data_IF_887993140347
#
_entry.id   IF_887993140347
#
_cell.length_a   1.000
_cell.length_b   1.000
_cell.length_c   1.000
_cell.angle_alpha   90.00
_cell.angle_beta   90.00
_cell.angle_gamma   90.00
#
_symmetry.space_group_name_H-M   'P 1'
#
loop_
_entity.id
_entity.type
_entity.pdbx_description
1 polymer ?
#
# COMPACT_ATOMS: atom_id res chain seq x y z
N UNK A 1 5.73 -40.13 16.33
CA UNK A 1 5.04 -39.34 15.49
C UNK A 1 6.53 -38.94 14.39
N UNK A 2 6.88 -39.57 13.67
CA UNK A 2 5.94 -40.76 12.78
C UNK A 2 5.21 -40.08 11.86
N UNK A 3 5.60 -39.76 10.14
CA UNK A 3 5.04 -40.85 9.56
C UNK A 3 5.82 -40.29 8.19
N UNK A 4 6.36 -41.55 7.11
CA UNK A 4 5.61 -42.54 6.90
C UNK A 4 4.10 -42.54 6.82
N UNK A 5 4.05 -42.04 5.73
CA UNK A 5 2.94 -42.96 4.86
C UNK A 5 4.77 -43.69 3.95
N UNK A 6 4.50 -44.85 4.49
CA UNK A 6 4.20 -46.28 4.17
C UNK A 6 3.33 -46.78 4.47
N UNK A 7 2.57 -47.13 3.15
CA UNK A 7 2.93 -48.18 2.15
C UNK A 7 2.73 -47.89 0.73
N UNK A 8 3.22 -48.42 0.51
CA UNK A 8 3.03 -49.00 -1.29
C UNK A 8 1.80 -49.07 -1.93
N UNK A 9 2.02 -48.42 -2.98
CA UNK A 9 2.26 -49.02 -4.03
C UNK A 9 2.69 -48.22 -5.57
N UNK A 10 3.36 -49.13 -6.10
CA UNK A 10 3.76 -49.01 -7.77
C UNK A 10 4.60 -48.07 -7.97
N UNK A 11 5.95 -48.20 -8.61
CA UNK A 11 6.51 -47.98 -9.65
C UNK A 11 7.32 -46.38 -9.61
N UNK A 12 8.22 -46.28 -9.93
CA UNK A 12 9.01 -44.75 -10.17
C UNK A 12 9.66 -43.60 -9.61
N UNK A 13 10.21 -44.13 -8.03
CA UNK A 13 11.36 -43.27 -7.94
C UNK A 13 12.67 -43.59 -7.27
N UNK A 14 13.89 -43.49 -8.49
CA UNK A 14 15.01 -43.79 -7.92
C UNK A 14 15.76 -42.91 -7.51
N UNK A 15 16.66 -42.76 -6.19
CA UNK A 15 17.26 -41.77 -5.17
C UNK A 15 18.37 -41.68 -6.59
N UNK A 16 18.55 -40.56 -7.19
CA UNK A 16 19.51 -40.22 -8.26
C UNK A 16 20.86 -39.68 -7.92
N UNK A 17 20.73 -39.40 -6.59
CA UNK A 17 21.95 -38.80 -5.94
C UNK A 17 21.85 -37.11 -5.95
N UNK A 18 23.46 -36.81 -6.36
CA UNK A 18 23.45 -35.21 -6.66
C UNK A 18 22.61 -34.87 -7.99
N UNK A 19 21.82 -34.39 -8.24
CA UNK A 19 21.00 -33.62 -9.82
C UNK A 19 21.60 -32.46 -10.07
N UNK A 20 21.99 -31.61 -9.39
CA UNK A 20 22.65 -30.39 -9.62
C UNK A 20 24.15 -29.73 -9.53
N UNK A 21 24.91 -29.12 -9.60
CA UNK A 21 25.98 -28.69 -9.17
C UNK A 21 26.16 -27.12 -9.53
N UNK A 22 26.77 -26.42 -8.60
CA UNK A 22 26.41 -25.09 -8.77
C UNK A 22 28.14 -24.92 -8.44
N UNK A 23 28.70 -23.95 -9.21
CA UNK A 23 30.24 -23.52 -8.87
C UNK A 23 30.21 -21.47 -9.74
N UNK A 24 30.63 -20.88 -8.74
CA UNK A 24 30.87 -19.38 -8.98
C UNK A 24 31.73 -19.07 -8.06
N UNK A 25 32.68 -17.73 -8.43
CA UNK A 25 33.62 -17.51 -7.12
C UNK A 25 33.07 -17.04 -6.11
N UNK A 26 33.12 -17.60 -5.27
CA UNK A 26 32.78 -17.47 -3.21
C UNK A 26 32.14 -18.33 -3.11
N UNK A 27 31.60 -19.57 -4.37
CA UNK A 27 30.18 -20.62 -4.04
C UNK A 27 30.32 -21.44 -4.72
N UNK A 28 30.33 -22.84 -3.67
CA UNK A 28 30.30 -23.89 -4.22
C UNK A 28 28.97 -24.77 -3.95
N UNK A 29 28.23 -25.72 -4.40
CA UNK A 29 27.57 -26.31 -3.99
C UNK A 29 26.26 -27.41 -4.66
N UNK A 30 25.95 -27.98 -4.20
CA UNK A 30 24.93 -29.18 -4.89
C UNK A 30 23.82 -29.23 -4.38
N UNK A 31 22.64 -29.63 -5.39
CA UNK A 31 21.57 -30.38 -4.92
C UNK A 31 20.69 -31.59 -5.39
N UNK A 32 20.15 -32.31 -4.98
CA UNK A 32 19.91 -33.83 -5.46
C UNK A 32 18.76 -34.23 -4.01
N UNK A 33 18.74 -35.56 -4.86
CA UNK A 33 18.13 -36.50 -3.80
C UNK A 33 18.88 -37.60 -3.23
N UNK A 34 18.89 -37.45 -1.40
CA UNK A 34 19.62 -38.16 -0.31
C UNK A 34 18.95 -38.67 0.42
N UNK A 35 18.70 -39.93 1.03
CA UNK A 35 18.43 -39.98 2.15
C UNK A 35 18.71 -39.71 3.71
N UNK A 36 18.38 -39.80 4.88
CA UNK A 36 18.51 -38.94 5.93
C UNK A 36 19.76 -39.38 6.57
N UNK A 37 20.45 -40.41 6.25
CA UNK A 37 21.66 -40.63 6.63
C UNK A 37 22.61 -40.30 6.05
N UNK A 38 22.39 -40.22 4.66
CA UNK A 38 24.05 -39.41 3.66
C UNK A 38 23.18 -38.09 4.52
N UNK A 39 22.47 -37.14 4.55
CA UNK A 39 22.00 -35.89 4.70
C UNK A 39 22.76 -35.50 5.68
N UNK A 40 22.57 -36.77 6.54
CA UNK A 40 23.66 -36.46 8.37
C UNK A 40 25.01 -36.30 8.25
N UNK A 41 25.46 -37.11 6.86
CA UNK A 41 27.05 -37.39 7.29
C UNK A 41 27.78 -36.27 6.17
N UNK A 42 27.09 -36.00 5.49
CA UNK A 42 27.10 -34.32 4.40
C UNK A 42 27.21 -33.09 5.35
N UNK A 43 25.79 -33.15 6.39
CA UNK A 43 25.95 -32.28 7.38
C UNK A 43 27.16 -31.96 8.59
N UNK A 44 27.89 -33.04 8.78
CA UNK A 44 28.90 -33.48 9.33
C UNK A 44 31.00 -32.78 8.99
N UNK A 45 30.22 -32.72 7.67
CA UNK A 45 31.63 -33.14 7.04
C UNK A 45 31.54 -30.86 7.35
N UNK A 46 33.13 -30.82 7.38
CA UNK A 46 34.04 -29.19 7.75
C UNK A 46 33.67 -27.97 6.50
N UNK A 47 34.07 -29.30 5.17
CA UNK A 47 33.87 -28.30 4.04
C UNK A 47 32.10 -27.72 3.80
N UNK A 48 31.49 -28.51 4.71
CA UNK A 48 29.93 -28.01 4.78
C UNK A 48 29.22 -26.70 5.47
N UNK A 49 29.35 -25.37 4.78
CA UNK A 49 28.96 -24.30 5.66
C UNK A 49 27.28 -24.22 5.82
N UNK A 50 26.36 -25.36 4.87
CA UNK A 50 25.07 -25.62 5.74
C UNK A 50 24.55 -26.35 4.65
N UNK A 51 23.29 -27.11 5.14
CA UNK A 51 21.95 -27.82 4.19
C UNK A 51 20.93 -27.66 4.80
N UNK A 52 20.21 -27.08 3.42
CA UNK A 52 19.03 -26.82 3.71
C UNK A 52 17.87 -27.70 3.02
N UNK A 53 17.00 -27.76 2.87
CA UNK A 53 15.60 -28.55 2.39
C UNK A 53 15.36 -27.53 1.06
N UNK A 54 15.33 -28.15 -0.21
CA UNK A 54 14.81 -27.89 -1.65
C UNK A 54 13.65 -26.71 -0.88
N UNK A 55 13.65 -25.19 -1.74
CA UNK A 55 12.45 -24.82 -1.34
C UNK A 55 11.61 -24.72 -2.50
N UNK A 56 10.30 -24.50 -2.53
CA UNK A 56 9.53 -23.98 -3.64
C UNK A 56 9.71 -22.79 -4.55
N UNK A 57 10.27 -22.76 -5.39
CA UNK A 57 10.42 -21.21 -5.91
C UNK A 57 9.40 -21.16 -7.00
N UNK A 58 8.33 -20.45 -6.35
CA UNK A 58 6.75 -20.40 -7.30
C UNK A 58 7.38 -18.86 -8.09
N UNK A 59 7.17 -18.78 -9.45
CA UNK A 59 6.35 -17.65 -9.82
C UNK A 59 5.16 -17.03 -9.44
N UNK A 60 5.03 -15.99 -8.50
CA UNK A 60 3.58 -15.45 -8.17
C UNK A 60 3.06 -15.05 -9.56
N UNK A 61 2.28 -16.17 -10.09
CA UNK A 61 1.30 -15.24 -11.26
C UNK A 61 0.52 -14.62 -10.68
N UNK A 62 1.08 -13.68 -11.43
CA UNK A 62 -0.22 -11.82 -11.51
C UNK A 62 -1.35 -12.38 -12.04
N UNK A 63 -2.27 -12.05 -11.19
CA UNK A 63 -3.27 -12.03 -11.66
C UNK A 63 -4.11 -10.90 -12.42
N UNK A 64 -5.42 -11.09 -13.04
CA UNK A 64 -5.32 -10.07 -14.18
C UNK A 64 -7.09 -9.38 -13.73
N UNK A 65 -7.65 -8.96 -13.42
CA UNK A 65 -8.93 -8.22 -13.20
C UNK A 65 -9.18 -7.54 -14.41
N UNK A 66 -10.27 -8.05 -14.97
CA UNK A 66 -10.70 -7.47 -16.24
C UNK A 66 -11.53 -6.08 -16.33
N UNK A 67 -11.91 -4.92 -16.94
CA UNK A 67 -12.61 -4.08 -16.63
C UNK A 67 -12.68 -3.54 -15.58
N UNK A 68 -11.31 -2.80 -14.99
CA UNK A 68 -11.23 -2.31 -13.41
C UNK A 68 -11.72 -0.87 -14.12
N UNK A 69 -11.65 -0.08 -12.44
CA UNK A 69 -11.47 1.55 -12.49
C UNK A 69 -10.36 1.66 -13.54
N UNK A 70 -10.24 2.71 -14.34
CA UNK A 70 -9.04 3.30 -14.76
C UNK A 70 -7.97 3.45 -14.04
N UNK A 71 -7.97 4.40 -12.93
CA UNK A 71 -6.77 3.98 -11.90
C UNK A 71 -6.14 3.11 -11.28
N UNK A 72 -7.06 1.82 -11.37
CA UNK A 72 -6.43 0.80 -11.18
C UNK A 72 -5.43 0.03 -12.39
N UNK A 73 -5.71 0.24 -13.47
CA UNK A 73 -5.31 -0.09 -14.67
C UNK A 73 -4.11 1.07 -15.07
N UNK A 74 -4.27 2.10 -14.93
CA UNK A 74 -2.80 2.94 -15.36
C UNK A 74 -1.84 2.63 -14.16
N UNK A 75 -2.26 2.64 -12.75
CA UNK A 75 -0.96 2.51 -11.88
C UNK A 75 -1.02 1.07 -12.27
N UNK A 76 -1.09 -0.13 -13.05
CA UNK A 76 -0.58 -1.38 -13.21
C UNK A 76 0.70 -1.65 -14.41
N UNK A 77 0.29 -0.38 -15.54
CA UNK A 77 1.09 -0.43 -16.83
C UNK A 77 1.87 1.04 -16.59
N UNK A 78 3.45 0.80 -17.58
CA UNK A 78 3.93 1.93 -17.96
C UNK A 78 3.14 2.85 -18.85
N UNK A 79 2.94 1.80 -20.02
CA UNK A 79 2.58 2.23 -21.34
C UNK A 79 1.38 3.21 -20.75
N UNK A 80 0.72 3.63 -22.01
CA UNK A 80 -0.49 4.92 -22.31
C UNK A 80 -1.69 3.61 -21.58
N UNK A 81 -2.64 4.48 -21.12
CA UNK A 81 -3.65 3.35 -20.46
C UNK A 81 -4.60 2.91 -21.49
N UNK A 82 -4.73 1.61 -22.29
CA UNK A 82 -5.60 1.27 -22.93
C UNK A 82 -7.12 0.46 -22.39
N UNK A 83 -6.86 0.75 -21.05
CA UNK A 83 -8.70 0.20 -20.64
C UNK A 83 -8.87 -1.33 -20.52
N UNK A 84 -7.52 -2.04 -20.61
CA UNK A 84 -8.15 -3.72 -20.45
C UNK A 84 -7.83 -4.09 -19.01
N UNK A 85 -6.90 -3.95 -18.53
CA UNK A 85 -6.71 -4.64 -17.59
C UNK A 85 -5.85 -4.14 -15.92
N UNK A 86 -6.32 -4.93 -15.12
CA UNK A 86 -4.91 -4.17 -13.75
C UNK A 86 -4.39 -5.68 -13.00
N UNK A 87 -3.02 -5.66 -13.24
CA UNK A 87 -2.29 -6.75 -13.14
C UNK A 87 -1.76 -6.47 -11.71
N UNK A 88 -1.88 -7.55 -11.05
CA UNK A 88 -1.36 -7.45 -9.81
C UNK A 88 -0.92 -8.73 -8.80
N UNK A 89 -0.18 -8.69 -8.12
CA UNK A 89 0.37 -10.20 -7.70
C UNK A 89 -1.31 -10.26 -6.30
N UNK A 90 -2.18 -11.46 -6.16
CA UNK A 90 -3.53 -11.54 -5.40
C UNK A 90 -2.74 -11.92 -4.04
N UNK A 91 -1.31 -11.67 -3.81
CA UNK A 91 -0.96 -11.89 -2.18
C UNK A 91 -1.05 -10.61 -1.38
N UNK A 92 -1.04 -9.59 -2.68
CA UNK A 92 -0.17 -8.04 -2.26
C UNK A 92 -1.64 -7.58 -1.30
N UNK A 93 -1.26 -6.62 -0.49
CA UNK A 93 -1.70 -5.91 1.31
C UNK A 93 -1.87 -6.70 2.35
N UNK A 94 -1.78 -8.51 1.80
CA UNK A 94 -2.58 -9.55 2.68
C UNK A 94 -1.41 -9.32 4.25
N UNK A 95 -1.94 -9.13 5.70
CA UNK A 95 -1.43 -9.05 6.84
C UNK A 95 -0.62 -7.22 6.69
N UNK A 96 -1.51 -6.39 6.18
CA UNK A 96 -0.42 -4.99 6.47
C UNK A 96 -2.09 -4.46 6.50
N UNK A 97 -1.65 -2.86 7.08
CA UNK A 97 -2.86 -2.16 7.85
C UNK A 97 -3.07 -1.16 7.49
N UNK A 98 -4.24 -0.71 6.52
CA UNK A 98 -3.99 0.87 6.16
C UNK A 98 -5.45 1.84 7.25
N UNK A 99 -4.42 2.83 7.73
CA UNK A 99 -4.99 3.76 8.81
C UNK A 99 -5.49 5.08 8.07
N UNK A 100 -7.09 5.02 7.87
CA UNK A 100 -7.83 5.83 7.42
C UNK A 100 -8.14 7.26 7.86
N UNK A 101 -7.20 8.85 8.66
CA UNK A 101 -7.43 9.55 8.65
C UNK A 101 -8.76 10.34 7.96
N UNK A 102 -10.21 10.16 8.55
CA UNK A 102 -10.98 10.63 7.62
C UNK A 102 -12.41 11.22 8.35
N UNK A 103 -13.51 10.96 7.76
CA UNK A 103 -14.79 11.08 8.27
C UNK A 103 -15.46 9.95 8.93
N UNK A 104 -14.52 8.67 8.81
CA UNK A 104 -15.08 7.27 9.19
C UNK A 104 -15.09 6.21 7.85
N UNK A 105 -15.76 5.17 8.37
CA UNK A 105 -16.05 4.27 7.06
C UNK A 105 -16.98 3.79 7.28
N UNK A 106 -18.01 3.00 6.23
CA UNK A 106 -19.05 2.47 6.28
C UNK A 106 -19.10 0.91 6.70
N UNK A 107 -18.56 0.35 7.58
CA UNK A 107 -17.79 -1.03 8.14
C UNK A 107 -19.17 -1.67 8.35
N UNK A 108 -20.31 -1.46 8.83
CA UNK A 108 -20.72 -2.46 9.52
C UNK A 108 -22.06 -3.21 7.34
N UNK A 109 -21.79 -2.12 6.99
CA UNK A 109 -23.23 -2.47 5.76
C UNK A 109 -22.20 -2.84 4.54
N UNK A 110 -21.09 -2.14 3.91
CA UNK A 110 -20.12 -1.97 2.83
C UNK A 110 -19.58 -3.66 2.49
N UNK A 111 -20.31 -4.60 1.51
CA UNK A 111 -19.58 -5.28 1.19
C UNK A 111 -18.52 -5.60 1.18
N UNK A 112 -18.19 -4.92 0.35
CA UNK A 112 -16.36 -4.43 -0.42
C UNK A 112 -15.79 -4.29 0.59
N UNK A 113 -15.61 -4.45 1.66
CA UNK A 113 -15.07 -4.50 2.92
C UNK A 113 -14.61 -5.83 3.65
N UNK A 114 -15.89 -6.71 3.82
CA UNK A 114 -15.25 -8.31 3.55
C UNK A 114 -15.24 -8.51 5.04
N UNK A 115 -15.10 -7.69 6.00
CA UNK A 115 -14.70 -7.88 7.82
C UNK A 115 -13.36 -7.34 7.66
N UNK A 116 -12.86 -6.57 6.70
CA UNK A 116 -11.32 -6.22 6.79
C UNK A 116 -11.03 -4.96 7.38
N UNK A 117 -12.66 -4.19 6.94
CA UNK A 117 -12.37 -2.62 7.96
C UNK A 117 -12.40 -2.49 9.38
N UNK A 118 -11.99 -2.07 10.43
CA UNK A 118 -12.47 -1.86 11.93
C UNK A 118 -13.28 -0.69 12.41
N UNK A 119 -14.06 -0.15 13.23
CA UNK A 119 -13.41 1.12 13.64
C UNK A 119 -11.89 1.21 14.97
N UNK A 120 -11.58 2.19 14.67
CA UNK A 120 -9.95 2.03 15.30
C UNK A 120 -10.29 3.53 16.50
N UNK A 121 -10.61 4.82 15.67
CA UNK A 121 -10.63 5.98 16.83
C UNK A 121 -11.71 6.79 16.29
N UNK A 122 -12.50 7.25 17.04
CA UNK A 122 -13.43 8.51 17.21
C UNK A 122 -12.97 10.31 17.82
N UNK A 123 -11.88 11.06 16.75
CA UNK A 123 -11.78 12.11 17.59
C UNK A 123 -12.97 13.00 18.31
N UNK A 124 -14.23 13.06 17.49
CA UNK A 124 -15.26 13.68 17.79
C UNK A 124 -16.03 12.89 18.58
N UNK A 125 -16.42 12.91 19.95
CA UNK A 125 -16.67 12.30 21.16
C UNK A 125 -18.41 12.71 21.21
N UNK A 126 -18.71 13.63 20.19
CA UNK A 126 -20.22 14.08 20.56
C UNK A 126 -21.13 13.39 19.20
N UNK A 127 -20.78 12.67 18.66
CA UNK A 127 -20.64 11.94 17.29
C UNK A 127 -20.53 10.81 17.41
N UNK A 128 -21.19 10.06 16.41
CA UNK A 128 -20.92 8.38 16.22
C UNK A 128 -19.93 7.97 15.86
N UNK A 129 -19.28 7.01 15.76
CA UNK A 129 -18.01 6.57 14.82
C UNK A 129 -18.33 6.13 13.41
N UNK A 130 -19.61 5.63 13.15
CA UNK A 130 -19.82 5.76 11.07
C UNK A 130 -19.66 6.81 10.61
N UNK A 131 -19.41 6.68 9.14
CA UNK A 131 -19.09 7.72 8.06
C UNK A 131 -20.52 8.23 8.04
N UNK A 132 -20.19 10.05 7.77
CA UNK A 132 -21.62 10.68 7.93
C UNK A 132 -21.41 11.26 6.39
N UNK A 133 -20.36 11.58 6.10
CA UNK A 133 -20.04 12.54 4.70
C UNK A 133 -19.62 11.56 3.19
N UNK A 134 -18.89 10.14 3.92
CA UNK A 134 -19.00 9.54 2.08
C UNK A 134 -17.03 9.36 2.17
N UNK A 135 -16.58 10.42 2.16
CA UNK A 135 -15.57 10.47 2.07
C UNK A 135 -14.03 9.31 2.19
N UNK A 136 -14.20 9.28 3.61
CA UNK A 136 -13.48 8.11 4.46
C UNK A 136 -13.62 6.68 3.75
N UNK A 137 -15.36 6.45 3.89
CA UNK A 137 -15.61 5.41 2.92
C UNK A 137 -15.03 5.16 1.63
N UNK A 138 -14.92 6.40 0.87
CA UNK A 138 -14.09 6.14 -0.69
C UNK A 138 -12.83 5.97 -0.87
N UNK A 139 -12.05 6.87 0.58
CA UNK A 139 -10.97 6.37 0.55
C UNK A 139 -10.65 4.98 1.07
N UNK A 140 -10.89 4.87 1.92
CA UNK A 140 -10.93 3.29 2.29
C UNK A 140 -10.93 2.10 1.22
N UNK A 141 -11.72 2.56 0.13
CA UNK A 141 -12.46 1.40 -0.96
C UNK A 141 -11.06 1.61 -2.05
N UNK A 142 -10.94 2.80 -2.22
CA UNK A 142 -9.45 2.98 -3.40
C UNK A 142 -8.43 2.12 -2.23
N UNK A 143 -8.34 2.27 -1.48
CA UNK A 143 -6.84 1.70 -0.72
C UNK A 143 -7.35 -0.47 -0.58
N UNK A 144 -8.09 -0.74 -0.34
CA UNK A 144 -8.30 -2.07 0.10
C UNK A 144 -9.71 -2.61 0.16
N UNK A 145 -10.73 -2.27 -0.94
CA UNK A 145 -12.24 -3.33 -1.27
C UNK A 145 -11.68 -4.26 -2.10
N UNK A 146 -12.81 -4.87 -1.94
CA UNK A 146 -12.59 -5.93 -3.09
C UNK A 146 -12.54 -6.00 -4.74
N UNK A 147 -13.28 -4.88 -5.07
CA UNK A 147 -13.26 -4.62 -6.16
C UNK A 147 -12.49 -2.95 -6.33
N UNK A 148 -12.56 -2.03 -6.13
CA UNK A 148 -11.70 -0.68 -6.52
C UNK A 148 -10.38 -0.75 -5.66
N UNK A 149 -9.98 -1.59 -4.45
CA UNK A 149 -8.81 -1.60 -4.02
C UNK A 149 -7.72 -2.00 -4.69
N UNK A 150 -6.71 -0.90 -4.42
CA UNK A 150 -5.15 -1.54 -4.95
C UNK A 150 -4.55 -2.66 -4.25
N UNK A 151 -4.98 -2.53 -2.63
CA UNK A 151 -4.39 -3.71 -1.80
C UNK A 151 -5.55 -4.70 -1.50
N UNK A 152 -5.92 -5.22 -2.16
CA UNK A 152 -7.11 -5.97 -1.96
C UNK A 152 -7.70 -6.79 -0.72
N UNK A 153 -6.28 -7.39 -0.01
CA UNK A 153 -6.15 -8.05 1.40
C UNK A 153 -5.63 -7.06 2.64
N UNK A 154 -5.32 -6.05 2.28
CA UNK A 154 -5.27 -4.90 3.28
C UNK A 154 -6.12 -5.29 4.33
N UNK A 155 -5.83 -5.03 5.70
CA UNK A 155 -7.23 -4.50 6.75
C UNK A 155 -7.14 -2.87 6.64
N UNK A 156 -8.15 -2.45 7.31
CA UNK A 156 -8.32 -0.77 7.10
C UNK A 156 -9.00 -0.66 8.52
N UNK A 157 -8.43 0.50 9.11
CA UNK A 157 -8.90 1.30 10.53
C UNK A 157 -9.22 2.85 10.17
N UNK A 158 -10.24 2.56 10.89
CA UNK A 158 -11.38 3.86 10.39
C UNK A 158 -10.91 4.93 11.79
N UNK A 159 -10.22 5.67 11.44
CA UNK A 159 -10.16 7.07 12.35
C UNK A 159 -10.86 8.33 12.07
N UNK A 160 -11.74 8.57 12.95
CA UNK A 160 -13.13 9.66 12.57
C UNK A 160 -12.38 11.04 13.06
N UNK A 161 -12.04 12.02 12.47
CA UNK A 161 -11.52 13.76 12.55
C UNK A 161 -12.53 14.19 11.80
N UNK A 162 -13.52 13.78 11.08
CA UNK A 162 -14.24 14.76 10.60
C UNK A 162 -15.83 14.09 10.40
N UNK A 163 -16.66 14.93 10.57
CA UNK A 163 -18.47 14.56 10.63
C UNK A 163 -19.54 14.38 9.33
N UNK A 164 -20.01 15.53 8.79
CA UNK A 164 -20.77 15.39 7.83
C UNK A 164 -20.05 16.28 7.09
N UNK A 165 -19.32 17.52 7.43
CA UNK A 165 -18.97 18.16 6.78
C UNK A 165 -17.32 17.77 7.24
N UNK A 166 -17.00 17.75 5.45
CA UNK A 166 -15.57 17.10 4.92
C UNK A 166 -14.59 18.33 6.19
N UNK A 167 -15.01 19.26 6.76
CA UNK A 167 -13.94 20.34 7.27
C UNK A 167 -13.65 20.05 8.45
N UNK A 168 -12.87 20.27 9.57
CA UNK A 168 -12.25 19.87 11.08
C UNK A 168 -11.23 21.03 10.85
N UNK A 169 -10.98 20.86 12.33
CA UNK A 169 -9.70 21.84 13.26
C UNK A 169 -8.45 20.63 13.08
N UNK A 170 -7.32 21.73 12.77
CA UNK A 170 -5.88 20.74 12.30
C UNK A 170 -5.96 19.94 13.91
N UNK A 171 -6.12 20.53 15.03
CA UNK A 171 -5.99 19.83 16.45
C UNK A 171 -6.96 18.46 15.84
N UNK A 172 -8.20 18.27 16.18
CA UNK A 172 -9.03 17.47 15.88
C UNK A 172 -8.33 16.43 14.73
N UNK A 173 -7.94 16.72 13.51
CA UNK A 173 -6.78 15.42 12.62
C UNK A 173 -5.61 15.06 13.52
N UNK A 174 -4.93 16.18 14.01
CA UNK A 174 -3.82 15.88 14.94
C UNK A 174 -4.29 14.61 16.10
N UNK A 175 -5.04 14.71 16.87
CA UNK A 175 -5.73 13.72 17.73
C UNK A 175 -5.87 12.43 17.21
N UNK A 176 -6.48 12.68 15.75
CA UNK A 176 -6.55 10.97 15.38
C UNK A 176 -5.31 10.62 15.15
N UNK A 177 -4.88 11.08 14.07
CA UNK A 177 -3.21 11.18 13.75
C UNK A 177 -1.78 10.33 14.65
N UNK A 178 -2.13 10.88 16.16
CA UNK A 178 -1.31 10.80 17.16
C UNK A 178 -2.03 9.41 17.60
N UNK A 179 -2.97 9.19 17.56
CA UNK A 179 -3.93 7.71 18.18
C UNK A 179 -3.50 6.69 16.65
N UNK A 180 -3.44 7.38 15.86
CA UNK A 180 -2.90 6.12 14.36
C UNK A 180 -1.09 5.86 14.78
N UNK A 181 -1.05 6.80 15.05
CA UNK A 181 0.67 6.44 15.40
C UNK A 181 1.39 5.47 16.52
N UNK A 182 0.40 5.99 17.57
CA UNK A 182 0.54 4.84 18.97
C UNK A 182 0.41 3.58 18.69
N UNK A 183 -0.91 3.34 18.25
CA UNK A 183 -1.44 2.21 17.85
C UNK A 183 -0.56 1.41 17.23
N UNK A 184 -0.47 1.89 15.92
CA UNK A 184 0.95 1.17 15.08
C UNK A 184 2.32 0.92 15.90
N UNK A 185 2.76 1.82 16.31
CA UNK A 185 3.95 1.66 17.80
C UNK A 185 3.62 0.58 18.75
N UNK A 186 2.61 0.70 19.53
CA UNK A 186 2.19 -0.28 20.45
C UNK A 186 2.00 -1.63 19.77
N UNK A 187 1.34 -2.21 18.41
CA UNK A 187 1.38 -3.24 17.95
C UNK A 187 2.61 -3.86 17.20
N UNK A 188 3.70 -2.80 17.04
CA UNK A 188 4.53 -3.35 16.56
C UNK A 188 4.47 -3.42 14.72
N UNK A 189 3.88 -2.85 14.18
CA UNK A 189 3.21 -2.28 12.80
C UNK A 189 4.16 -1.64 11.73
N UNK A 190 5.25 -0.97 12.16
CA UNK A 190 5.72 0.14 11.11
C UNK A 190 5.92 -0.28 9.91
N UNK A 191 6.59 -1.63 9.64
CA UNK A 191 7.30 -2.49 8.72
C UNK A 191 5.32 -2.66 8.05
N UNK A 192 4.67 -2.87 8.54
CA UNK A 192 3.08 -3.27 8.04
C UNK A 192 2.12 -2.61 7.60
N UNK A 193 2.00 -1.20 8.45
CA UNK A 193 1.30 -0.21 8.26
C UNK A 193 1.41 1.18 6.84
N UNK A 194 0.42 1.78 7.39
CA UNK A 194 0.35 3.02 6.51
C UNK A 194 -0.54 4.21 7.14
N UNK A 195 -0.45 5.21 7.10
CA UNK A 195 -1.21 6.52 7.82
C UNK A 195 -1.70 7.02 6.33
N UNK A 196 -2.99 6.91 5.91
CA UNK A 196 -3.68 8.15 4.68
C UNK A 196 -3.97 9.24 5.81
N UNK A 197 -3.51 10.62 5.28
CA UNK A 197 -3.94 11.87 5.63
C UNK A 197 -4.73 12.66 4.25
N UNK A 198 -6.08 12.29 4.24
CA UNK A 198 -6.75 12.66 3.04
C UNK A 198 -7.10 14.22 3.32
N UNK A 199 -6.69 14.42 3.97
CA UNK A 199 -6.84 16.15 4.39
C UNK A 199 -5.99 17.08 4.68
N UNK A 200 -5.99 18.58 4.13
CA UNK A 200 -5.47 19.44 4.31
C UNK A 200 -5.91 20.74 5.00
N UNK A 201 -4.83 21.36 5.48
CA UNK A 201 -5.26 22.86 5.95
C UNK A 201 -4.00 23.79 5.75
N UNK A 202 -4.02 25.05 6.34
CA UNK A 202 -2.90 26.18 6.26
C UNK A 202 -1.53 25.38 6.62
N UNK A 203 -0.38 26.05 6.87
CA UNK A 203 0.78 25.15 6.91
C UNK A 203 0.93 25.57 8.30
N UNK A 204 1.07 24.06 9.08
CA UNK A 204 1.55 24.19 10.87
C UNK A 204 2.46 23.25 10.78
N UNK A 205 3.56 24.13 11.87
CA UNK A 205 4.77 23.42 12.07
C UNK A 205 4.81 22.47 13.12
N UNK A 206 3.45 22.61 13.60
CA UNK A 206 3.01 21.03 14.79
C UNK A 206 3.34 19.95 14.18
N UNK A 207 1.98 20.09 13.16
CA UNK A 207 1.40 19.08 12.28
C UNK A 207 2.61 18.34 11.28
N UNK A 208 3.24 19.55 10.74
CA UNK A 208 4.83 18.62 10.14
C UNK A 208 5.26 17.99 11.03
N UNK A 209 6.16 18.74 12.19
CA UNK A 209 7.00 17.66 13.01
C UNK A 209 6.31 16.56 14.01
N UNK A 210 5.26 16.84 13.82
CA UNK A 210 4.20 15.15 14.14
C UNK A 210 4.21 14.48 12.78
N UNK A 211 4.34 14.53 11.82
CA UNK A 211 4.71 13.50 10.67
C UNK A 211 6.17 13.19 10.48
N UNK A 212 6.92 14.28 10.67
CA UNK A 212 8.58 14.19 10.56
C UNK A 212 8.62 13.26 11.82
N UNK A 213 8.26 13.08 13.27
CA UNK A 213 8.58 12.19 14.34
C UNK A 213 8.14 10.91 14.02
N UNK A 214 7.15 10.73 13.01
CA UNK A 214 6.35 9.31 12.92
C UNK A 214 6.50 9.06 11.70
N UNK A 215 7.92 9.63 11.08
CA UNK A 215 8.69 8.99 9.77
C UNK A 215 10.16 8.17 10.50
N UNK A 216 10.19 9.22 11.67
CA UNK A 216 11.56 8.80 12.02
C UNK A 216 11.63 7.30 13.09
N UNK A 217 10.43 7.59 13.19
CA UNK A 217 10.15 5.77 13.95
C UNK A 217 9.45 4.60 12.86
N UNK A 218 9.42 5.23 11.67
CA UNK A 218 9.49 4.14 10.67
C UNK A 218 7.55 4.31 9.95
N UNK A 219 7.01 4.69 10.39
CA UNK A 219 5.71 5.13 9.85
C UNK A 219 5.38 5.48 8.49
N UNK A 220 5.02 5.19 7.48
CA UNK A 220 5.00 5.66 6.25
C UNK A 220 3.35 6.53 5.87
N UNK A 221 3.78 7.96 6.08
CA UNK A 221 2.62 8.34 6.11
C UNK A 221 2.08 9.07 4.75
N UNK A 222 1.00 8.85 3.98
CA UNK A 222 0.69 9.58 2.65
C UNK A 222 -0.18 10.61 2.86
N UNK A 223 0.14 11.60 2.40
CA UNK A 223 -1.14 13.16 2.58
C UNK A 223 -1.47 13.58 1.37
N UNK A 224 -2.66 13.87 0.87
CA UNK A 224 -2.83 14.94 0.09
C UNK A 224 -2.28 16.22 -0.37
N UNK A 225 -1.72 16.37 -1.18
CA UNK A 225 -1.48 17.60 -1.59
C UNK A 225 -1.99 18.91 -1.49
N UNK A 226 -3.68 18.64 -1.78
CA UNK A 226 -4.47 20.14 -1.66
C UNK A 226 -4.83 20.28 -3.34
N UNK A 227 -6.27 21.08 -3.09
CA UNK A 227 -7.33 21.14 -4.11
C UNK A 227 -7.09 22.56 -4.92
N UNK A 228 -6.44 23.23 -4.51
CA UNK A 228 -6.16 24.74 -4.39
C UNK A 228 -5.41 25.51 -5.86
N UNK A 229 -4.59 24.35 -6.49
CA UNK A 229 -4.17 25.24 -7.77
C UNK A 229 -2.44 25.45 -6.89
N UNK A 230 -2.30 25.90 -5.62
CA UNK A 230 -0.90 26.29 -4.54
C UNK A 230 0.12 25.00 -4.38
N UNK A 231 1.58 26.18 -4.13
CA UNK A 231 2.37 25.21 -3.74
C UNK A 231 2.43 24.72 -2.27
N UNK A 232 2.54 23.34 -2.14
CA UNK A 232 2.72 22.43 -1.20
C UNK A 232 3.08 23.14 -0.18
N UNK A 233 4.31 23.69 -0.46
CA UNK A 233 4.83 24.26 1.21
C UNK A 233 3.98 25.27 2.08
N UNK A 234 2.71 25.64 1.33
CA UNK A 234 1.65 26.33 2.27
C UNK A 234 0.70 25.48 2.99
N UNK A 235 0.75 24.43 3.14
CA UNK A 235 -0.42 23.48 3.27
C UNK A 235 0.54 22.20 4.10
N UNK A 236 -0.26 22.05 4.99
CA UNK A 236 -0.06 21.09 6.00
C UNK A 236 -1.00 19.83 6.06
N UNK A 237 -0.93 18.62 6.54
CA UNK A 237 0.36 17.57 6.54
C UNK A 237 1.31 17.87 5.11
N UNK A 238 0.99 18.15 4.06
CA UNK A 238 1.42 17.91 2.86
C UNK A 238 3.29 18.43 2.81
N UNK A 239 3.53 19.79 3.53
CA UNK A 239 4.99 20.49 3.48
C UNK A 239 5.37 19.89 4.47
N UNK A 240 5.48 18.92 4.89
CA UNK A 240 6.30 17.96 6.21
C UNK A 240 6.90 17.13 5.33
N UNK A 241 8.24 17.37 5.84
CA UNK A 241 9.72 16.38 5.15
C UNK A 241 9.54 14.89 4.80
N UNK A 242 9.13 14.29 5.71
CA UNK A 242 8.57 12.90 6.04
C UNK A 242 7.29 12.94 5.26
N UNK A 243 6.50 13.45 4.69
CA UNK A 243 5.65 12.94 4.14
C UNK A 243 5.67 12.21 2.93
N UNK A 244 5.14 11.36 1.91
CA UNK A 244 4.98 10.83 0.56
C UNK A 244 3.49 11.92 0.20
N UNK A 245 3.93 13.14 -0.04
CA UNK A 245 2.85 14.00 -0.70
C UNK A 245 2.35 13.23 -1.44
N UNK A 246 1.21 13.42 -2.14
CA UNK A 246 0.98 13.17 -3.50
C UNK A 246 -0.47 14.24 -4.63
N UNK A 247 -0.20 14.36 -5.38
CA UNK A 247 -0.44 15.20 -6.59
C UNK A 247 -1.70 14.21 -7.52
N UNK A 248 -2.78 15.01 -7.84
CA UNK A 248 -3.77 14.54 -8.40
C UNK A 248 -3.14 14.37 -10.11
N UNK A 249 -3.23 13.06 -10.42
CA UNK A 249 -3.59 13.59 -12.32
C UNK A 249 -4.73 12.78 -13.08
N UNK A 250 -5.27 13.56 -14.18
CA UNK A 250 -6.22 12.54 -15.41
C UNK A 250 -5.82 11.21 -15.66
N UNK A 251 -6.62 10.47 -16.69
CA UNK A 251 -6.22 9.44 -17.23
C UNK A 251 -5.24 9.95 -18.07
N UNK A 252 -4.94 10.19 -18.79
CA UNK A 252 -3.75 11.12 -19.57
C UNK A 252 -2.35 11.48 -18.93
N UNK A 253 -2.75 11.19 -17.61
CA UNK A 253 -1.02 11.76 -16.75
C UNK A 253 -1.21 13.27 -16.48
N UNK A 254 -2.05 13.72 -17.36
CA UNK A 254 -1.95 15.20 -17.14
C UNK A 254 -2.00 16.20 -15.35
N UNK A 255 -1.23 16.69 -14.96
CA UNK A 255 -1.70 17.02 -12.97
C UNK A 255 -3.22 17.65 -13.38
N UNK A 256 -3.96 17.32 -12.52
CA UNK A 256 -4.94 18.58 -12.03
C UNK A 256 -5.20 19.76 -12.27
N UNK A 257 -6.24 20.95 -12.72
CA UNK A 257 -6.17 22.13 -12.98
C UNK A 257 -6.16 22.22 -10.91
N UNK A 258 -6.53 21.71 -10.55
CA UNK A 258 -7.21 21.61 -9.12
C UNK A 258 -5.95 21.18 -7.99
N UNK A 259 -5.07 20.41 -8.47
CA UNK A 259 -4.10 19.90 -7.83
C UNK A 259 -3.18 20.79 -7.33
N UNK A 260 -2.60 20.64 -6.25
CA UNK A 260 -1.33 21.64 -5.62
C UNK A 260 -0.27 21.12 -6.31
N UNK A 261 0.67 22.07 -6.37
CA UNK A 261 2.22 21.38 -6.62
C UNK A 261 3.48 21.80 -6.33
N UNK A 262 4.31 21.92 -6.41
CA UNK A 262 5.94 22.25 -6.12
C UNK A 262 6.69 21.13 -5.83
N UNK A 263 7.75 21.44 -5.13
CA UNK A 263 8.98 20.27 -4.59
C UNK A 263 8.81 19.46 -3.91
N UNK A 264 7.84 19.94 -2.75
CA UNK A 264 7.18 19.19 -1.83
C UNK A 264 6.40 18.09 -2.29
N UNK A 265 5.99 17.84 -3.09
CA UNK A 265 5.45 16.67 -3.69
C UNK A 265 6.15 15.59 -4.33
N UNK A 266 6.03 14.64 -3.64
CA UNK A 266 6.89 13.30 -3.91
C UNK A 266 6.65 12.44 -5.42
N UNK A 267 4.78 12.45 -5.76
CA UNK A 267 4.64 11.02 -6.31
C UNK A 267 3.51 11.82 -6.66
N UNK A 268 3.16 11.28 -7.92
CA UNK A 268 1.63 11.72 -8.70
C UNK A 268 1.11 10.20 -8.78
N UNK A 269 -0.38 10.24 -8.70
CA UNK A 269 -1.23 9.25 -9.07
C UNK A 269 -2.90 9.87 -9.43
N UNK A 270 -3.92 8.67 -10.25
CA UNK A 270 -4.82 8.77 -10.21
C UNK A 270 -6.07 9.76 -9.10
N UNK A 271 -6.26 10.54 -9.85
CA UNK A 271 -7.54 11.36 -8.98
C UNK A 271 -8.53 12.37 -9.60
N UNK A 272 -8.61 12.09 -10.63
CA UNK A 272 -10.01 12.48 -11.54
C UNK A 272 -11.03 11.34 -11.81
N UNK A 273 -12.71 11.77 -11.31
CA UNK A 273 -13.46 10.62 -11.46
C UNK A 273 -13.22 9.41 -11.19
N UNK A 274 -12.82 9.08 -9.90
CA UNK A 274 -12.37 7.71 -9.43
C UNK A 274 -13.44 7.19 -8.73
N UNK A 275 -13.74 6.15 -9.55
CA UNK A 275 -15.11 5.21 -8.71
C UNK A 275 -14.52 4.75 -8.02
N UNK A 276 -15.24 4.40 -6.58
CA UNK A 276 -15.20 3.77 -5.44
C UNK A 276 -16.29 3.33 -4.62
N UNK A 277 -16.34 2.82 -3.19
CA UNK A 277 -17.19 2.65 -2.67
C UNK A 277 -17.86 3.77 -1.74
N UNK A 278 -18.98 4.03 -1.54
CA UNK A 278 -19.51 5.21 -0.62
C UNK A 278 -20.35 5.06 0.29
N UNK A 279 -21.17 5.75 0.98
CA UNK A 279 -22.14 5.68 2.38
C UNK A 279 -23.36 5.62 1.38
N UNK A 280 -24.65 4.60 1.60
CA UNK A 280 -26.27 5.19 1.57
C UNK A 280 -26.38 3.60 0.87
N UNK A 281 -25.44 2.63 1.09
CA UNK A 281 -25.91 0.92 0.89
C UNK A 281 -24.99 0.52 0.85
N UNK A 282 -25.35 -1.10 0.96
CA UNK A 282 -24.21 -1.98 1.22
C UNK A 282 -23.54 -2.29 -0.27
N UNK A 283 -23.81 -1.63 -1.14
CA UNK A 283 -22.98 -1.71 -2.49
C UNK A 283 -22.79 -0.27 -3.14
N UNK A 284 -23.02 0.87 -2.15
CA UNK A 284 -23.23 1.97 -2.93
C UNK A 284 -21.83 2.50 -3.54
N UNK A 285 -21.74 3.26 -4.49
CA UNK A 285 -20.32 3.72 -5.14
C UNK A 285 -20.81 5.26 -5.66
N UNK A 286 -19.70 5.88 -5.52
CA UNK A 286 -19.43 7.07 -5.86
C UNK A 286 -18.74 7.27 -6.74
N UNK A 287 -18.56 8.47 -7.86
CA UNK A 287 -17.42 8.86 -8.58
C UNK A 287 -16.87 10.40 -7.88
N UNK A 288 -15.86 10.39 -7.36
CA UNK A 288 -15.70 12.14 -6.98
C UNK A 288 -13.46 11.90 -7.36
N UNK A 289 -13.61 13.52 -7.30
CA UNK A 289 -11.96 14.00 -7.59
C UNK A 289 -11.21 14.25 -6.57
N UNK A 290 -10.08 14.27 -6.45
CA UNK A 290 -9.12 15.30 -5.34
C UNK A 290 -8.06 14.37 -5.39
N UNK A 291 -6.90 15.37 -4.82
CA UNK A 291 -5.65 15.01 -4.26
C UNK A 291 -5.88 13.95 -2.82
N UNK A 292 -7.05 13.70 -2.76
CA UNK A 292 -7.51 12.53 -1.56
C UNK A 292 -7.74 11.10 -2.73
N UNK A 293 -8.26 11.35 -3.45
CA UNK A 293 -8.21 9.84 -3.88
C UNK A 293 -6.98 9.30 -4.35
N UNK A 294 -5.94 10.32 -4.86
CA UNK A 294 -4.41 9.97 -5.31
C UNK A 294 -3.93 9.48 -4.48
N UNK A 295 -3.86 10.31 -2.96
CA UNK A 295 -3.53 9.44 -2.01
C UNK A 295 -3.51 8.14 -1.63
N UNK A 296 -4.80 8.53 -1.72
CA UNK A 296 -4.73 6.73 -1.32
C UNK A 296 -5.41 5.67 -2.09
N UNK A 297 -4.96 5.54 -3.43
CA UNK A 297 -4.17 5.05 -4.33
C UNK A 297 -2.70 4.80 -3.99
N UNK A 298 -1.67 5.91 -3.56
CA UNK A 298 -0.76 5.57 -3.14
C UNK A 298 -0.47 4.87 -1.65
N UNK A 299 -1.56 4.90 -0.93
CA UNK A 299 -1.73 4.25 0.34
C UNK A 299 -1.86 2.78 0.26
N UNK A 300 -2.68 2.63 -0.63
CA UNK A 300 -2.90 1.35 -0.73
C UNK A 300 -1.45 0.46 -1.82
N UNK A 301 -1.05 1.48 -2.65
CA UNK A 301 0.33 0.72 -3.19
C UNK A 301 1.35 0.56 -2.16
N UNK A 302 1.41 1.29 -1.36
CA UNK A 302 2.74 0.78 -0.10
C UNK A 302 1.90 0.07 0.59
N UNK A 303 0.58 -0.84 0.88
CA UNK A 303 0.31 -1.53 1.54
C UNK A 303 0.84 -2.85 0.91
N UNK A 304 0.51 -2.73 -0.34
CA UNK A 304 0.80 -3.83 -1.65
C UNK A 304 2.39 -3.96 -1.62
N UNK A 305 3.00 -2.96 -1.56
CA UNK A 305 4.62 -3.39 -1.48
C UNK A 305 5.44 -3.73 0.18
N UNK A 306 5.10 -3.17 0.87
CA UNK A 306 5.13 -3.82 2.36
C UNK A 306 4.88 -5.14 2.91
N UNK A 307 3.68 -5.65 1.59
CA UNK A 307 3.26 -6.69 1.61
C UNK A 307 4.66 -8.05 0.50
N UNK A 308 4.56 -7.47 -0.34
CA UNK A 308 5.72 -7.84 -1.43
C UNK A 308 6.97 -8.19 -1.15
N UNK A 309 7.39 -6.80 -0.20
CA UNK A 309 9.05 -6.97 -0.34
C UNK A 309 9.49 -6.44 1.10
N UNK A 310 10.50 -6.24 1.91
CA UNK A 310 10.99 -6.10 3.21
C UNK A 310 11.53 -4.57 3.12
N UNK A 311 10.53 -3.86 3.60
CA UNK A 311 10.11 -2.34 3.76
C UNK A 311 10.34 -2.10 5.55
N UNK A 312 11.19 -2.39 6.00
CA UNK A 312 11.33 -2.12 7.58
C UNK A 312 10.55 -1.07 8.43
N UNK A 313 10.85 0.04 7.35
CA UNK A 313 10.56 1.61 7.93
C UNK A 313 10.42 2.67 6.83
N UNK A 314 10.33 3.39 6.89
CA UNK A 314 8.90 4.86 6.32
C UNK A 314 10.46 5.09 5.13
N UNK A 315 11.53 5.55 5.55
CA UNK A 315 12.17 6.03 4.69
C UNK A 315 12.50 4.80 3.30
N UNK A 316 12.96 4.02 3.96
CA UNK A 316 12.97 2.50 2.76
C UNK A 316 11.51 2.37 2.05
N UNK A 317 10.32 2.52 2.18
CA UNK A 317 9.45 2.63 1.73
C UNK A 317 9.52 3.61 0.96
N UNK A 318 9.81 4.84 1.22
CA UNK A 318 9.55 5.81 -0.06
C UNK A 318 10.89 5.57 -1.02
N UNK A 319 11.87 5.03 -0.79
CA UNK A 319 12.80 5.03 -1.56
C UNK A 319 12.31 4.04 -2.74
N UNK A 320 12.15 2.96 -2.27
CA UNK A 320 10.91 1.80 -3.06
C UNK A 320 10.00 2.24 -3.84
N UNK A 321 9.02 3.01 -3.13
CA UNK A 321 7.87 3.50 -4.14
C UNK A 321 8.41 4.25 -4.83
N UNK A 322 9.69 5.22 -4.95
CA UNK A 322 9.85 6.32 -6.04
C UNK A 322 11.26 5.91 -6.90
N UNK A 323 12.11 4.67 -6.38
CA UNK A 323 12.54 3.83 -7.80
C UNK A 323 11.80 2.94 -8.43
N UNK A 324 10.63 2.27 -7.75
CA UNK A 324 9.55 1.36 -8.98
C UNK A 324 8.95 2.78 -10.18
N UNK A 325 8.77 4.09 -9.39
CA UNK A 325 7.41 5.32 -10.17
C UNK A 325 7.76 5.08 -11.43
N UNK A 326 7.00 5.26 -12.40
CA UNK A 326 7.93 6.05 -13.42
C UNK A 326 7.78 7.19 -14.02
N UNK A 327 8.86 7.46 -14.71
CA UNK A 327 10.15 8.49 -14.54
C UNK A 327 9.19 9.51 -15.37
N UNK A 328 9.24 11.05 -15.33
CA UNK A 328 8.88 11.86 -16.43
C UNK A 328 7.91 11.87 -18.05
N UNK A 329 6.33 11.04 -16.88
CA UNK A 329 5.14 10.98 -18.22
C UNK A 329 3.91 11.47 -17.20
N UNK A 330 4.18 12.55 -16.30
CA UNK A 330 3.33 13.75 -15.79
C UNK A 330 3.05 14.79 -16.39
N UNK A 331 2.40 15.55 -17.27
CA UNK A 331 2.41 16.83 -18.35
C UNK A 331 1.61 17.47 -16.91
N UNK A 332 2.37 18.99 -17.00
CA UNK A 332 2.16 19.82 -16.33
C UNK A 332 2.32 19.59 -14.79
N UNK A 333 3.84 18.77 -14.42
CA UNK A 333 4.12 19.10 -13.22
C UNK A 333 4.32 19.77 -12.65
N UNK A 334 4.75 21.09 -12.85
CA UNK A 334 4.69 22.63 -12.39
C UNK A 334 5.83 22.50 -11.56
N UNK A 335 6.99 22.14 -11.73
CA UNK A 335 8.21 22.29 -10.23
C UNK A 335 7.96 20.91 -9.71
N UNK A 336 7.15 19.86 -9.68
CA UNK A 336 7.06 18.63 -8.57
C UNK A 336 8.44 17.35 -9.26
N UNK A 337 8.73 17.18 -8.54
CA UNK A 337 9.31 15.53 -8.99
C UNK A 337 8.57 15.17 -9.98
N UNK A 338 8.70 14.62 -11.48
CA UNK A 338 8.29 14.44 -12.50
C UNK A 338 7.70 12.29 -11.95
N UNK A 339 7.69 11.65 -10.67
CA UNK A 339 7.21 10.60 -10.52
C UNK A 339 5.55 10.19 -10.75
N UNK A 340 5.53 9.31 -11.66
CA UNK A 340 4.26 8.51 -11.68
C UNK A 340 3.82 7.08 -10.78
N UNK A 341 2.91 6.66 -10.17
CA UNK A 341 2.77 5.29 -8.88
C UNK A 341 2.42 4.66 -9.98
N UNK A 342 3.44 3.19 -9.74
CA UNK A 342 3.51 2.17 -10.71
C UNK A 342 3.59 0.92 -9.90
N UNK A 343 2.93 -0.15 -9.90
CA UNK A 343 2.36 -1.53 -8.84
C UNK A 343 3.75 -2.69 -9.44
N UNK A 344 5.08 -2.48 -10.05
CA UNK A 344 5.51 -3.37 -10.66
C UNK A 344 4.90 -4.45 -11.46
N UNK A 345 3.88 -4.46 -12.02
CA UNK A 345 3.37 -5.73 -12.63
C UNK A 345 2.90 -5.56 -13.84
N UNK A 346 2.77 -4.56 -14.62
CA UNK A 346 2.54 -4.62 -15.69
C UNK A 346 3.44 -4.17 -17.36
N UNK A 347 3.29 -4.49 -17.94
CA UNK A 347 3.88 -4.02 -19.66
C UNK A 347 5.18 -2.22 -19.53
#
# INVERSE_FOLDING_TARGET
MSFVESFRTRKDKIFRGVLYKYSFPGFQAYAGHFDGRLIASIKARSDVQSVEKDKLWTTSALVEQKSPNWGLGLISHRDRYHGSTYVYDDSGGGGTWGYVVDSGINITNHLEFGGRARHGYNALKLVPPQDRNGHGTHIAGIMGSKTYGVAKKCKLVAIKVADISPSTSAAIVMDGYQWAVRDIVRNRRQAKAVINVSMNGPYSAAFNNAVDAAFKVGISSITSAGNNWRRVDHYSPGSAKGSITVAATDQRRFRLFTSNYGPAVSIFAPGLNILSTWIGGDNATARISGTSMAAAHVSGLVLYFKKLQTLPDALTTRQFLLQTATRNMVSFAAGSPNYFTYNGNGK
#
